data_IF_534838071359
#
_entry.id   IF_534838071359
#
_cell.length_a   1.000
_cell.length_b   1.000
_cell.length_c   1.000
_cell.angle_alpha   90.00
_cell.angle_beta   90.00
_cell.angle_gamma   90.00
#
_symmetry.space_group_name_H-M   'P 1'
#
loop_
_entity.id
_entity.type
_entity.pdbx_description
1 polymer ?
#
# COMPACT_ATOMS: atom_id res chain seq x y z
N UNK A 1 5.84 -9.95 -19.87
CA UNK A 1 5.62 -10.13 -18.49
C UNK A 1 4.13 -10.30 -18.47
N UNK A 2 3.37 -12.02 -18.58
CA UNK A 2 2.36 -12.39 -18.33
C UNK A 2 1.36 -11.24 -16.84
N UNK A 3 0.44 -10.97 -17.01
CA UNK A 3 -0.16 -9.64 -15.64
C UNK A 3 -0.55 -11.00 -14.17
N UNK A 4 -0.99 -12.18 -15.28
CA UNK A 4 -0.86 -13.28 -13.70
C UNK A 4 0.50 -13.23 -13.12
N UNK A 5 1.83 -13.10 -13.31
CA UNK A 5 2.49 -13.34 -12.55
C UNK A 5 3.22 -11.82 -11.90
N UNK A 6 2.85 -10.72 -12.57
CA UNK A 6 2.60 -9.65 -11.75
C UNK A 6 1.69 -9.79 -10.72
N UNK A 7 0.33 -10.25 -10.89
CA UNK A 7 -0.46 -10.72 -9.93
C UNK A 7 -0.09 -11.20 -8.62
N UNK A 8 0.40 -12.91 -8.80
CA UNK A 8 1.07 -13.61 -7.85
C UNK A 8 1.92 -13.04 -6.94
N UNK A 9 3.54 -11.81 -7.57
CA UNK A 9 4.19 -11.45 -7.33
C UNK A 9 3.86 -10.30 -6.10
N UNK A 10 2.50 -9.58 -6.29
CA UNK A 10 2.07 -8.42 -5.42
C UNK A 10 1.18 -9.18 -4.17
N UNK A 11 0.57 -10.88 -5.01
CA UNK A 11 -0.06 -11.43 -3.58
C UNK A 11 0.64 -11.48 -2.74
N UNK A 12 2.06 -12.29 -3.09
CA UNK A 12 3.29 -12.80 -2.55
C UNK A 12 3.01 -11.50 -0.92
N UNK A 13 4.35 -10.54 -1.94
CA UNK A 13 4.12 -9.39 -1.57
C UNK A 13 2.95 -8.68 -0.32
N UNK A 14 2.11 -8.91 -0.29
CA UNK A 14 0.83 -8.63 0.19
C UNK A 14 0.90 -9.62 1.80
N UNK A 15 0.98 -10.68 1.62
CA UNK A 15 1.27 -11.86 2.35
C UNK A 15 2.28 -11.31 3.32
N UNK A 16 3.25 -10.92 2.85
CA UNK A 16 4.55 -10.55 3.73
C UNK A 16 4.35 -9.10 4.41
N UNK A 17 4.34 -8.05 3.96
CA UNK A 17 4.05 -7.05 4.71
C UNK A 17 2.74 -6.69 4.85
N UNK A 18 1.58 -6.91 4.33
CA UNK A 18 0.19 -6.24 4.60
C UNK A 18 -0.32 -6.95 5.48
N UNK A 19 -0.25 -8.25 5.91
CA UNK A 19 -0.96 -8.70 6.92
C UNK A 19 -0.19 -9.19 7.96
N UNK A 20 1.40 -9.11 7.94
CA UNK A 20 2.45 -9.14 8.98
C UNK A 20 2.10 -8.71 10.05
N UNK A 21 2.21 -7.00 10.11
CA UNK A 21 1.35 -6.07 11.10
C UNK A 21 0.16 -6.73 11.76
N UNK A 22 -0.61 -6.58 11.23
CA UNK A 22 -1.98 -7.15 11.75
C UNK A 22 -1.74 -8.40 12.34
N UNK A 23 -1.36 -9.61 11.72
CA UNK A 23 -1.05 -10.44 12.84
C UNK A 23 -0.30 -10.53 13.99
N UNK A 24 0.89 -9.85 13.66
CA UNK A 24 1.96 -9.44 15.26
C UNK A 24 1.06 -9.21 16.15
N UNK A 25 0.23 -7.70 15.99
CA UNK A 25 -0.47 -7.26 16.65
C UNK A 25 -1.42 -8.06 17.63
N UNK A 26 -2.32 -8.96 16.56
CA UNK A 26 -3.52 -9.78 16.98
C UNK A 26 -2.90 -11.07 17.88
N UNK A 27 -1.59 -11.40 17.49
CA UNK A 27 -1.19 -12.47 19.01
C UNK A 27 -0.51 -11.82 19.70
N UNK A 28 0.05 -10.68 19.67
CA UNK A 28 0.64 -9.93 20.94
C UNK A 28 -0.84 -9.46 22.07
N UNK A 29 -2.05 -8.84 21.06
CA UNK A 29 -3.09 -9.05 22.72
C UNK A 29 -3.47 -10.00 22.45
N UNK A 30 -3.63 -11.27 21.98
CA UNK A 30 -4.42 -12.04 22.01
C UNK A 30 -3.76 -13.56 23.31
N UNK A 31 -2.32 -13.47 23.47
CA UNK A 31 -1.36 -14.20 24.31
C UNK A 31 -1.20 -12.95 25.58
N UNK A 32 -2.29 -12.94 26.45
CA UNK A 32 -1.94 -12.47 27.59
C UNK A 32 -0.86 -12.86 28.46
N UNK A 33 -0.38 -11.83 29.57
CA UNK A 33 0.35 -10.88 29.78
C UNK A 33 1.87 -11.39 29.96
N UNK A 34 2.32 -12.50 28.48
CA UNK A 34 3.56 -12.76 28.01
C UNK A 34 5.00 -11.46 27.94
N UNK A 35 5.68 -11.07 28.76
CA UNK A 35 6.90 -10.31 29.05
C UNK A 35 7.61 -10.69 27.36
N UNK A 36 7.43 -12.14 26.99
CA UNK A 36 8.52 -12.74 26.31
C UNK A 36 8.12 -12.21 24.26
N UNK A 37 6.74 -11.74 24.47
CA UNK A 37 6.24 -11.41 23.06
C UNK A 37 5.73 -9.62 22.73
N UNK A 38 6.70 -8.66 24.28
CA UNK A 38 6.35 -7.59 23.64
C UNK A 38 7.50 -6.74 22.69
N UNK A 39 7.92 -7.33 22.08
CA UNK A 39 8.54 -7.09 21.04
C UNK A 39 8.17 -6.76 19.80
N UNK A 40 7.19 -7.82 19.84
CA UNK A 40 6.09 -8.50 18.63
C UNK A 40 5.10 -7.28 18.60
N UNK A 41 4.62 -6.38 19.32
CA UNK A 41 4.24 -5.17 19.53
C UNK A 41 4.86 -3.92 18.98
N UNK A 42 6.09 -4.06 19.51
CA UNK A 42 6.61 -2.85 18.43
C UNK A 42 6.94 -2.98 17.20
N UNK A 43 7.56 -4.21 16.63
CA UNK A 43 6.92 -4.77 15.41
C UNK A 43 5.94 -4.69 14.58
N UNK A 44 5.18 -5.25 14.96
CA UNK A 44 4.10 -5.50 14.47
C UNK A 44 3.33 -3.70 14.48
N UNK A 45 3.72 -3.00 15.33
CA UNK A 45 3.29 -1.28 14.97
C UNK A 45 4.16 -0.95 14.02
N UNK A 46 5.01 -1.25 14.18
CA UNK A 46 5.85 0.10 12.90
C UNK A 46 6.36 -0.71 11.70
N UNK A 47 5.58 -2.11 11.62
CA UNK A 47 5.12 -2.70 10.16
C UNK A 47 3.81 -2.05 9.53
N UNK A 48 2.58 -2.26 10.74
CA UNK A 48 1.43 -1.47 10.10
C UNK A 48 1.73 0.02 10.06
N UNK A 49 2.30 0.63 10.79
CA UNK A 49 2.50 2.29 10.13
C UNK A 49 3.33 2.12 9.29
N UNK A 50 4.16 1.71 8.40
CA UNK A 50 5.09 1.78 7.49
C UNK A 50 4.19 1.31 6.14
N UNK A 51 3.39 0.28 6.68
CA UNK A 51 2.43 -0.48 5.31
C UNK A 51 1.61 1.01 4.86
N UNK A 52 0.61 1.65 5.88
CA UNK A 52 0.01 2.44 5.42
C UNK A 52 0.29 3.53 5.13
N UNK A 53 1.88 4.19 5.63
CA UNK A 53 2.50 5.29 4.76
C UNK A 53 2.59 4.54 3.27
N UNK A 54 3.18 3.90 3.22
CA UNK A 54 3.28 2.89 1.86
C UNK A 54 2.21 3.28 0.67
N UNK A 55 1.34 2.82 1.41
CA UNK A 55 -0.11 3.09 0.55
C UNK A 55 -0.52 4.38 0.46
N UNK A 56 -0.68 4.84 1.36
CA UNK A 56 -0.83 6.50 1.35
C UNK A 56 -0.14 7.55 0.02
N UNK A 57 1.45 6.89 0.53
CA UNK A 57 2.19 6.86 -0.59
C UNK A 57 2.31 7.00 -2.03
N UNK A 58 1.73 6.15 -2.33
CA UNK A 58 2.01 5.44 -3.76
C UNK A 58 0.79 5.75 -4.55
N UNK A 59 -0.50 5.58 -3.44
CA UNK A 59 -2.02 6.09 -3.58
C UNK A 59 -1.83 7.51 -4.11
N UNK A 60 -1.12 8.20 -3.59
CA UNK A 60 -0.83 9.99 -3.59
C UNK A 60 -0.40 9.82 -5.03
N UNK A 61 0.95 9.02 -5.20
CA UNK A 61 1.72 9.40 -6.29
C UNK A 61 0.72 8.52 -7.59
N UNK A 62 -0.28 8.02 -7.70
CA UNK A 62 -1.18 7.44 -8.89
C UNK A 62 -2.19 8.49 -9.11
N UNK A 63 -2.66 9.03 -8.20
CA UNK A 63 -3.35 10.23 -7.96
C UNK A 63 -2.87 11.35 -8.68
N UNK A 64 -1.62 11.87 -8.51
CA UNK A 64 -1.01 13.16 -9.50
C UNK A 64 -0.51 12.52 -10.85
N UNK A 65 -0.39 11.61 -11.05
CA UNK A 65 -0.18 10.49 -12.56
C UNK A 65 -1.15 11.14 -13.41
N UNK A 66 -2.28 10.54 -12.75
CA UNK A 66 -3.78 10.69 -13.13
C UNK A 66 -4.39 12.22 -13.79
N UNK A 67 -3.96 12.87 -12.81
CA UNK A 67 -4.62 14.15 -12.78
C UNK A 67 -3.96 15.16 -14.20
N UNK A 68 -2.53 14.52 -13.80
CA UNK A 68 -1.93 15.37 -14.70
C UNK A 68 -2.14 15.09 -16.48
N UNK A 69 -2.25 12.94 -16.65
CA UNK A 69 -3.15 12.84 -18.02
C UNK A 69 -3.99 13.20 -18.11
N UNK A 70 -5.37 13.68 -17.42
CA UNK A 70 -6.68 13.91 -17.15
C UNK A 70 -6.50 15.47 -18.07
N UNK A 71 -5.50 16.48 -17.40
CA UNK A 71 -5.45 17.96 -18.03
C UNK A 71 -4.87 17.72 -18.93
N UNK A 72 -3.82 16.90 -19.42
CA UNK A 72 -3.40 16.87 -20.57
C UNK A 72 -3.79 16.81 -21.74
N UNK A 73 -5.24 15.94 -22.06
CA UNK A 73 -6.13 14.91 -22.27
C UNK A 73 -7.36 16.09 -22.37
N UNK A 74 -7.73 17.13 -21.75
CA UNK A 74 -8.58 18.04 -21.57
C UNK A 74 -7.57 19.33 -22.47
N UNK A 75 -6.76 19.50 -22.40
CA UNK A 75 -6.39 20.70 -23.40
C UNK A 75 -5.76 20.23 -24.74
N UNK A 76 -5.40 18.94 -25.09
CA UNK A 76 -5.99 18.40 -26.54
C UNK A 76 -7.50 18.63 -27.48
N UNK A 77 -8.13 17.88 -26.27
CA UNK A 77 -9.33 18.09 -27.04
C UNK A 77 -9.91 19.68 -27.16
N UNK A 78 -9.57 20.48 -26.23
CA UNK A 78 -9.76 21.95 -26.83
C UNK A 78 -9.20 22.85 -27.87
N UNK A 79 -7.67 21.92 -27.64
CA UNK A 79 -6.88 22.36 -29.38
C UNK A 79 -7.54 21.66 -30.20
N UNK A 80 -8.00 20.87 -30.37
CA UNK A 80 -9.03 19.77 -31.56
C UNK A 80 -10.21 20.90 -32.32
N UNK A 81 -10.77 21.33 -30.91
CA UNK A 81 -12.33 22.14 -30.78
C UNK A 81 -12.41 23.04 -31.34
N UNK A 82 -10.75 23.97 -31.26
CA UNK A 82 -10.24 25.23 -31.83
C UNK A 82 -9.82 25.73 -33.44
N UNK A 83 -11.32 25.30 -34.42
CA UNK A 83 -9.83 25.38 -35.68
C UNK A 83 -9.50 27.17 -36.08
#
# INVERSE_FOLDING_TARGET
MSAVWVYVRVQLMMFVFGIVGPIFLFVYFAAQPDQTIRWMYWWGLTITVGDVLIALSLTDSILRKDRALTAERAARRAREEMP
#
